data_IF_271772047479
#
_entry.id   IF_271772047479
#
_cell.length_a   1.000
_cell.length_b   1.000
_cell.length_c   1.000
_cell.angle_alpha   90.00
_cell.angle_beta   90.00
_cell.angle_gamma   90.00
#
_symmetry.space_group_name_H-M   'P 1'
#
loop_
_entity.id
_entity.type
_entity.pdbx_description
1 polymer ?
#
# COMPACT_ATOMS: atom_id res chain seq x y z
N UNK A 1 3.61 3.76 -17.54
CA UNK A 1 2.40 2.61 -17.56
C UNK A 1 3.84 1.14 -17.56
N UNK A 2 3.78 0.84 -16.68
CA UNK A 2 4.57 -0.77 -16.67
C UNK A 2 4.00 -2.22 -17.00
N UNK A 3 4.52 -2.83 -17.79
CA UNK A 3 3.77 -4.14 -18.88
C UNK A 3 4.66 -4.95 -18.33
N UNK A 4 4.14 -6.38 -17.56
CA UNK A 4 4.99 -7.37 -17.19
C UNK A 4 4.31 -8.79 -17.62
N UNK A 5 4.97 -8.92 -18.86
CA UNK A 5 4.43 -10.65 -19.54
C UNK A 5 5.71 -11.33 -19.60
N UNK A 6 5.87 -12.29 -18.23
CA UNK A 6 7.09 -12.78 -18.42
C UNK A 6 7.32 -14.13 -17.02
N UNK A 7 8.37 -14.96 -17.20
CA UNK A 7 8.79 -15.92 -16.30
C UNK A 7 9.99 -16.07 -16.38
N UNK A 8 10.21 -16.91 -15.06
CA UNK A 8 11.73 -17.10 -14.30
C UNK A 8 11.59 -17.83 -13.48
N UNK A 9 12.83 -18.93 -13.67
CA UNK A 9 13.29 -19.91 -12.52
C UNK A 9 14.08 -19.39 -11.63
N UNK A 10 13.83 -19.85 -10.26
CA UNK A 10 14.99 -19.15 -9.42
C UNK A 10 14.67 -20.70 -8.35
N UNK A 11 15.70 -21.55 -8.62
CA UNK A 11 15.78 -22.52 -8.03
C UNK A 11 14.22 -23.32 -8.53
N UNK A 12 14.17 -23.76 -6.92
CA UNK A 12 12.54 -24.47 -7.13
C UNK A 12 11.39 -23.22 -7.46
N UNK A 13 11.37 -22.61 -7.56
CA UNK A 13 10.46 -21.53 -7.16
C UNK A 13 10.27 -20.85 -8.70
N UNK A 14 9.01 -21.27 -9.52
CA UNK A 14 8.57 -20.70 -10.90
C UNK A 14 8.15 -19.30 -10.76
N UNK A 15 8.57 -17.79 -10.66
CA UNK A 15 8.07 -16.53 -11.09
C UNK A 15 7.33 -16.53 -12.41
N UNK A 16 6.05 -16.50 -12.48
CA UNK A 16 4.78 -16.03 -13.66
C UNK A 16 4.00 -14.86 -12.86
N UNK A 17 4.73 -13.94 -13.88
CA UNK A 17 4.21 -12.53 -14.06
C UNK A 17 3.26 -12.07 -15.58
N UNK A 18 2.09 -11.88 -15.58
CA UNK A 18 1.24 -11.11 -16.32
C UNK A 18 0.46 -9.99 -15.66
N UNK A 19 0.89 -9.10 -15.83
CA UNK A 19 0.14 -7.54 -15.53
C UNK A 19 0.82 -6.47 -15.66
N UNK A 20 -0.67 -5.47 -15.63
CA UNK A 20 -0.24 -3.94 -15.84
C UNK A 20 -0.10 -2.86 -14.96
N UNK A 21 0.44 -2.57 -14.81
CA UNK A 21 0.93 -1.46 -13.26
C UNK A 21 0.64 -0.32 -14.36
N UNK A 22 0.08 0.84 -13.08
CA UNK A 22 0.03 2.21 -13.46
C UNK A 22 0.92 2.91 -13.45
N UNK A 23 0.86 4.34 -14.34
CA UNK A 23 1.91 4.75 -14.57
C UNK A 23 2.17 6.14 -13.12
N UNK A 24 1.13 5.97 -12.05
CA UNK A 24 1.72 6.66 -11.14
C UNK A 24 1.07 6.24 -9.43
N UNK A 25 1.71 6.21 -8.48
CA UNK A 25 0.93 5.97 -7.47
C UNK A 25 2.34 5.06 -6.68
N UNK A 26 1.54 4.73 -5.98
CA UNK A 26 2.62 3.31 -4.77
C UNK A 26 1.49 1.96 -4.72
N UNK A 27 2.28 0.94 -5.64
CA UNK A 27 2.09 -0.10 -5.74
C UNK A 27 2.86 -1.18 -4.95
N UNK A 28 2.08 -1.56 -3.78
CA UNK A 28 2.82 -2.51 -3.08
C UNK A 28 2.91 -3.99 -3.81
N UNK A 29 4.15 -4.56 -3.11
CA UNK A 29 3.85 -6.09 -3.84
C UNK A 29 4.64 -6.85 -2.74
N UNK A 30 3.07 -7.62 -1.94
CA UNK A 30 2.73 -8.22 -1.20
C UNK A 30 3.13 -9.40 -0.83
N UNK A 31 3.71 -10.32 0.07
CA UNK A 31 3.54 -12.09 0.37
C UNK A 31 4.71 -12.22 0.88
N UNK A 32 4.56 -13.75 1.20
CA UNK A 32 5.66 -14.11 2.35
C UNK A 32 7.24 -14.01 1.70
N UNK A 33 7.75 -14.08 2.84
CA UNK A 33 9.38 -14.26 2.41
C UNK A 33 9.36 -15.56 1.33
N UNK A 34 10.02 -15.44 0.44
CA UNK A 34 10.10 -16.21 -0.52
C UNK A 34 9.28 -16.76 -1.92
N UNK A 35 8.69 -15.31 -1.68
CA UNK A 35 7.20 -16.15 -2.50
C UNK A 35 8.09 -15.10 -4.41
N UNK A 36 8.93 -14.63 -4.26
CA UNK A 36 9.45 -13.49 -5.51
C UNK A 36 9.60 -12.64 -5.41
N UNK A 37 8.90 -11.78 -4.63
CA UNK A 37 9.21 -10.16 -4.95
C UNK A 37 10.03 -9.34 -4.88
N UNK A 38 11.47 -9.77 -4.51
CA UNK A 38 12.90 -9.42 -4.67
C UNK A 38 13.04 -9.72 -5.73
N UNK A 39 12.54 -11.30 -6.62
CA UNK A 39 13.18 -11.16 -8.20
C UNK A 39 12.39 -10.82 -9.11
N UNK A 40 10.86 -10.31 -8.87
CA UNK A 40 10.11 -9.65 -9.69
C UNK A 40 10.59 -7.84 -9.71
N UNK A 41 11.20 -7.80 -8.97
CA UNK A 41 12.16 -5.82 -8.89
C UNK A 41 13.15 -6.46 -9.74
N UNK A 42 13.78 -7.01 -9.08
CA UNK A 42 15.44 -7.57 -9.82
C UNK A 42 15.13 -7.69 -11.21
N UNK A 43 14.40 -8.69 -11.92
CA UNK A 43 13.87 -8.95 -13.28
C UNK A 43 13.37 -6.81 -13.83
N UNK A 44 12.85 -6.23 -13.31
CA UNK A 44 12.34 -5.12 -14.01
C UNK A 44 13.43 -4.45 -13.82
N UNK A 45 14.33 -4.40 -12.64
CA UNK A 45 15.16 -3.24 -12.51
C UNK A 45 16.92 -3.56 -13.62
N UNK A 46 16.94 -4.82 -14.06
CA UNK A 46 17.80 -5.46 -14.89
C UNK A 46 18.59 -6.50 -14.10
N UNK A 47 18.45 -6.88 -12.81
CA UNK A 47 19.64 -7.13 -12.11
C UNK A 47 19.53 -9.33 -12.20
N UNK A 48 18.26 -9.10 -12.94
CA UNK A 48 18.41 -10.72 -13.48
C UNK A 48 17.78 -10.49 -14.76
N UNK A 49 17.66 -11.88 -15.22
CA UNK A 49 17.35 -12.29 -16.79
C UNK A 49 16.22 -12.78 -17.00
N UNK A 50 14.80 -12.63 -17.47
CA UNK A 50 14.04 -13.48 -17.37
C UNK A 50 14.18 -14.63 -18.22
N UNK A 51 13.60 -15.92 -17.96
CA UNK A 51 13.64 -17.05 -18.79
C UNK A 51 12.41 -17.08 -20.38
N UNK A 52 11.54 -16.62 -20.23
CA UNK A 52 10.87 -16.27 -20.85
C UNK A 52 9.77 -14.63 -21.31
N UNK A 53 9.33 -14.11 -21.68
CA UNK A 53 8.47 -13.32 -21.97
C UNK A 53 9.11 -11.98 -22.11
N UNK A 54 8.06 -10.94 -21.96
CA UNK A 54 8.85 -9.44 -22.45
C UNK A 54 8.27 -8.48 -20.62
N UNK A 55 9.16 -7.44 -20.49
CA UNK A 55 9.00 -6.66 -19.77
C UNK A 55 9.03 -4.96 -20.18
N UNK A 56 8.06 -4.18 -20.08
CA UNK A 56 7.98 -2.83 -21.34
C UNK A 56 7.44 -1.88 -20.29
N UNK A 57 8.70 -0.84 -20.19
CA UNK A 57 8.15 0.63 -19.59
C UNK A 57 7.82 1.98 -20.02
N UNK A 58 6.80 2.25 -20.14
CA UNK A 58 6.42 3.36 -20.85
C UNK A 58 6.59 3.65 -22.53
N UNK A 59 6.38 1.91 -22.52
CA UNK A 59 6.02 1.63 -24.26
C UNK A 59 7.72 1.09 -25.03
N UNK A 60 9.03 1.74 -24.18
CA UNK A 60 9.95 0.74 -24.19
C UNK A 60 10.03 -0.41 -23.62
N UNK A 61 10.71 -1.30 -24.56
CA UNK A 61 11.55 -2.67 -24.30
C UNK A 61 12.38 -2.75 -23.35
N UNK A 62 12.33 -3.12 -21.93
CA UNK A 62 13.31 -3.16 -20.99
C UNK A 62 14.23 -5.13 -21.43
N UNK A 63 13.29 -5.99 -21.49
CA UNK A 63 13.39 -7.16 -21.59
C UNK A 63 12.62 -7.99 -22.58
N UNK A 64 13.20 -8.23 -23.77
CA UNK A 64 12.28 -9.32 -24.75
C UNK A 64 13.13 -10.51 -25.32
N UNK A 65 12.75 -12.22 -24.30
CA UNK A 65 13.51 -13.13 -24.25
C UNK A 65 12.97 -13.48 -25.84
N UNK A 66 12.04 -13.76 -26.55
CA UNK A 66 11.71 -13.82 -28.10
C UNK A 66 13.16 -13.13 -28.86
N UNK A 67 12.66 -11.95 -28.81
CA UNK A 67 13.46 -10.81 -29.67
C UNK A 67 14.86 -10.55 -29.25
N UNK A 68 15.64 -11.43 -27.68
CA UNK A 68 17.14 -11.24 -27.75
C UNK A 68 17.05 -9.99 -27.27
N UNK A 69 16.09 -8.91 -26.72
CA UNK A 69 16.54 -7.79 -26.15
C UNK A 69 16.73 -8.02 -24.39
N UNK A 70 17.69 -7.64 -24.21
CA UNK A 70 17.97 -7.62 -22.53
C UNK A 70 18.59 -5.89 -22.12
N UNK A 71 17.82 -4.92 -21.83
CA UNK A 71 18.51 -3.63 -21.29
C UNK A 71 19.22 -3.85 -19.95
N UNK A 72 20.83 -3.69 -19.93
CA UNK A 72 21.59 -3.82 -18.93
C UNK A 72 20.70 -2.66 -17.83
N UNK A 73 21.28 -2.46 -16.46
CA UNK A 73 20.39 -1.63 -15.20
C UNK A 73 20.44 -0.36 -15.16
N UNK A 74 21.59 0.22 -15.99
CA UNK A 74 22.16 1.36 -15.76
C UNK A 74 21.24 2.28 -17.49
N UNK A 75 20.43 1.23 -18.33
CA UNK A 75 20.29 2.00 -19.51
C UNK A 75 18.50 1.78 -19.51
N UNK A 76 18.07 1.16 -18.01
CA UNK A 76 16.62 1.15 -17.81
C UNK A 76 16.04 2.79 -17.49
N UNK A 77 16.49 3.59 -16.95
CA UNK A 77 16.18 4.64 -16.33
C UNK A 77 15.08 3.89 -15.21
N UNK A 78 16.11 3.03 -14.05
CA UNK A 78 14.63 2.66 -12.93
C UNK A 78 15.75 3.15 -11.55
N UNK A 79 15.14 3.83 -10.82
CA UNK A 79 15.60 3.83 -9.21
C UNK A 79 15.53 2.93 -8.52
N UNK A 80 16.45 2.79 -7.95
CA UNK A 80 16.62 1.22 -7.31
C UNK A 80 17.08 1.37 -5.78
N UNK A 81 16.06 1.31 -4.53
CA UNK A 81 16.58 1.61 -3.15
C UNK A 81 16.72 -0.40 -2.41
N UNK A 82 17.62 -0.22 -2.46
CA UNK A 82 17.42 -1.98 -1.64
C UNK A 82 17.48 -1.90 -0.17
N UNK A 83 17.04 -2.80 -0.02
CA UNK A 83 16.85 -3.36 1.36
C UNK A 83 18.23 -2.55 2.92
N UNK A 84 19.31 -2.90 2.27
CA UNK A 84 20.65 -1.95 2.79
C UNK A 84 20.85 -0.80 2.14
N UNK A 85 20.68 0.30 2.34
CA UNK A 85 21.19 2.08 1.85
C UNK A 85 22.22 1.92 0.81
N UNK A 86 23.32 0.87 0.64
CA UNK A 86 24.17 0.80 -0.30
C UNK A 86 25.13 1.75 -0.29
N UNK A 87 25.10 2.80 0.39
CA UNK A 87 25.79 4.21 0.36
C UNK A 87 27.47 3.98 0.28
N UNK A 88 28.15 4.81 -0.48
CA UNK A 88 29.05 5.40 -0.62
C UNK A 88 30.20 5.47 0.83
N UNK A 89 30.71 4.51 1.28
CA UNK A 89 31.31 5.11 2.49
C UNK A 89 32.40 6.13 2.53
N UNK A 90 33.14 6.02 1.71
CA UNK A 90 34.25 7.31 1.44
C UNK A 90 33.46 8.75 0.97
N UNK A 91 32.34 8.83 0.65
CA UNK A 91 31.20 10.31 -0.25
C UNK A 91 30.85 10.62 1.10
N UNK A 92 30.63 12.11 1.62
CA UNK A 92 29.86 12.71 2.22
C UNK A 92 28.14 12.26 1.70
N UNK A 93 26.83 12.58 2.70
CA UNK A 93 25.82 12.61 1.84
C UNK A 93 25.58 13.41 0.56
N UNK A 94 26.26 14.44 0.42
CA UNK A 94 26.10 15.68 -0.95
C UNK A 94 26.56 14.68 -1.93
N UNK A 95 28.03 13.96 -1.64
CA UNK A 95 28.68 12.98 -2.47
C UNK A 95 27.42 11.74 -3.39
N UNK A 96 27.49 11.27 -2.56
CA UNK A 96 26.57 10.35 -2.48
C UNK A 96 25.06 10.48 -3.40
N UNK A 97 24.63 12.28 -2.58
CA UNK A 97 23.33 12.07 -3.77
C UNK A 97 23.55 12.73 -5.31
N UNK A 98 24.71 13.13 -5.72
CA UNK A 98 25.57 14.04 -6.82
C UNK A 98 25.50 12.60 -7.72
N UNK A 99 25.98 11.59 -7.24
CA UNK A 99 26.85 9.59 -7.60
C UNK A 99 25.44 9.48 -8.94
N UNK A 100 25.90 9.73 -10.14
CA UNK A 100 25.13 9.20 -11.38
C UNK A 100 23.62 10.28 -11.36
N UNK A 101 23.61 11.61 -10.68
CA UNK A 101 22.51 13.01 -10.90
C UNK A 101 22.48 13.01 -12.12
N UNK A 102 21.06 12.91 -12.78
CA UNK A 102 21.14 13.63 -14.54
C UNK A 102 20.91 15.17 -14.17
N UNK A 103 21.57 15.53 -15.30
CA UNK A 103 21.51 16.75 -15.36
C UNK A 103 20.05 17.72 -15.27
N UNK A 104 19.55 16.81 -15.46
CA UNK A 104 17.94 17.49 -15.97
C UNK A 104 17.54 17.70 -14.04
N UNK A 105 18.21 16.83 -13.36
CA UNK A 105 17.67 17.22 -11.81
C UNK A 105 18.78 18.04 -11.17
N UNK A 106 19.65 18.44 -11.45
CA UNK A 106 20.29 19.77 -10.77
C UNK A 106 19.49 20.71 -9.97
N UNK A 107 18.47 20.82 -10.51
CA UNK A 107 17.62 22.82 -10.14
C UNK A 107 16.48 21.84 -9.03
N UNK A 108 16.00 20.35 -9.08
CA UNK A 108 15.40 20.01 -8.27
C UNK A 108 16.41 19.62 -6.84
N UNK A 109 17.95 19.52 -7.28
CA UNK A 109 18.69 18.58 -5.55
C UNK A 109 18.10 19.84 -4.54
N UNK A 110 17.77 20.43 -4.07
CA UNK A 110 17.28 21.46 -2.88
C UNK A 110 15.90 20.95 -2.60
N UNK A 111 14.98 20.75 -3.50
CA UNK A 111 13.61 20.45 -3.29
C UNK A 111 13.86 18.99 -2.84
N UNK A 112 14.21 17.80 -3.09
CA UNK A 112 14.85 16.80 -2.74
C UNK A 112 15.03 16.75 -1.33
N UNK A 113 16.06 17.53 -1.34
CA UNK A 113 17.06 17.09 0.00
C UNK A 113 16.09 17.71 0.95
N UNK A 114 15.21 18.76 0.94
CA UNK A 114 14.28 19.06 1.52
C UNK A 114 13.17 18.03 2.15
N UNK A 115 12.52 17.81 0.40
CA UNK A 115 11.26 16.67 0.84
C UNK A 115 11.76 15.44 1.57
N UNK A 116 13.08 15.02 2.04
CA UNK A 116 13.60 14.07 2.39
C UNK A 116 14.40 14.20 3.93
N UNK A 117 14.50 15.55 4.40
CA UNK A 117 14.48 16.08 5.11
C UNK A 117 16.12 15.72 5.62
N UNK A 118 16.54 16.05 4.50
CA UNK A 118 17.92 15.12 4.79
C UNK A 118 19.05 16.45 4.73
N UNK A 119 18.83 17.84 4.46
CA UNK A 119 19.59 19.27 4.25
C UNK A 119 20.49 18.91 5.67
N UNK A 120 20.50 18.77 7.31
CA UNK A 120 21.32 18.78 8.10
C UNK A 120 22.25 18.12 7.61
N UNK A 121 22.18 17.00 6.90
CA UNK A 121 22.87 15.80 7.00
C UNK A 121 24.05 15.68 5.53
N UNK A 122 23.98 17.08 4.98
CA UNK A 122 24.69 16.38 3.39
C UNK A 122 26.10 16.72 3.36
N UNK A 123 26.67 17.23 4.33
CA UNK A 123 28.34 17.43 4.83
C UNK A 123 28.92 15.66 6.09
N UNK A 124 27.91 15.15 6.24
CA UNK A 124 28.30 14.07 7.27
C UNK A 124 28.59 12.58 6.28
N UNK A 125 29.14 11.45 6.48
CA UNK A 125 29.54 10.46 6.17
C UNK A 125 29.08 9.56 6.62
N UNK A 126 27.89 8.44 5.84
CA UNK A 126 27.13 7.07 5.83
C UNK A 126 27.04 6.48 7.31
N UNK A 127 28.50 6.41 7.80
CA UNK A 127 28.62 5.59 9.19
C UNK A 127 28.43 6.54 10.32
N UNK A 128 28.21 8.05 10.12
CA UNK A 128 27.62 8.87 11.23
C UNK A 128 25.99 8.91 11.16
N UNK A 129 25.62 7.92 10.52
CA UNK A 129 24.12 8.16 9.83
C UNK A 129 22.98 7.23 10.74
N UNK A 130 21.77 7.42 11.11
CA UNK A 130 21.07 6.28 11.58
C UNK A 130 20.76 5.55 10.42
N UNK A 131 19.80 4.34 10.48
CA UNK A 131 19.25 3.12 9.65
C UNK A 131 18.28 4.43 8.80
N UNK A 132 17.21 4.95 9.05
CA UNK A 132 16.32 5.86 8.40
C UNK A 132 17.03 6.89 7.88
N UNK A 133 17.96 7.53 8.41
CA UNK A 133 18.77 8.47 7.66
C UNK A 133 19.32 8.14 6.22
N UNK A 134 20.30 7.27 6.84
CA UNK A 134 20.69 6.00 5.59
C UNK A 134 19.83 6.00 4.13
N UNK A 135 18.55 5.62 4.74
CA UNK A 135 17.64 5.35 3.94
C UNK A 135 16.77 6.35 3.12
N UNK A 136 16.97 7.36 3.49
CA UNK A 136 16.03 8.77 3.21
C UNK A 136 17.28 9.36 1.63
N UNK A 137 18.81 9.13 2.47
CA UNK A 137 19.63 9.26 1.01
C UNK A 137 20.00 8.33 0.31
N UNK A 138 19.25 6.97 0.85
CA UNK A 138 19.55 6.12 -0.87
C UNK A 138 18.44 6.62 -1.70
N UNK A 139 16.95 6.81 -1.07
CA UNK A 139 15.60 7.34 -1.94
C UNK A 139 16.53 8.36 -2.56
N UNK A 140 16.69 9.70 -2.04
CA UNK A 140 17.20 10.89 -2.83
C UNK A 140 18.54 10.26 -3.84
N UNK A 141 19.10 9.70 -3.92
CA UNK A 141 20.11 8.96 -4.92
C UNK A 141 19.40 8.51 -5.80
N UNK A 142 18.93 7.67 -5.59
CA UNK A 142 17.66 7.48 -6.43
C UNK A 142 16.80 8.13 -7.47
N UNK A 143 16.47 9.14 -6.93
CA UNK A 143 15.44 10.35 -7.30
C UNK A 143 16.12 11.21 -8.77
N UNK A 144 17.43 11.68 -7.53
CA UNK A 144 18.23 11.98 -8.72
C UNK A 144 18.90 11.47 -9.74
N UNK A 145 18.38 10.45 -10.19
CA UNK A 145 19.12 10.37 -11.80
C UNK A 145 18.01 10.11 -12.63
N UNK A 146 17.19 11.15 -12.27
CA UNK A 146 15.89 11.00 -12.98
C UNK A 146 14.83 9.85 -13.59
N UNK A 147 14.15 8.58 -12.43
CA UNK A 147 14.74 7.58 -13.13
C UNK A 147 12.84 8.01 -13.89
N UNK A 148 12.35 7.07 -14.39
CA UNK A 148 11.07 6.71 -14.78
C UNK A 148 10.13 5.88 -13.67
N UNK A 149 10.40 5.17 -13.13
CA UNK A 149 10.18 4.20 -11.80
C UNK A 149 11.52 4.19 -11.04
N UNK A 150 10.52 3.71 -9.65
CA UNK A 150 11.30 3.96 -8.41
C UNK A 150 11.03 2.25 -7.49
N UNK A 151 11.99 1.71 -7.96
CA UNK A 151 11.47 0.03 -7.08
C UNK A 151 12.33 0.59 -5.49
N UNK A 152 11.61 -0.04 -4.77
CA UNK A 152 12.47 -0.28 -3.13
C UNK A 152 11.87 -1.60 -2.89
N UNK A 153 12.69 -2.17 -2.61
CA UNK A 153 12.94 -3.56 -1.74
C UNK A 153 13.34 -3.98 -0.31
N UNK A 154 12.01 -3.75 0.45
CA UNK A 154 12.03 -3.81 1.76
C UNK A 154 12.43 -2.62 3.04
N UNK A 155 12.27 -1.05 2.33
CA UNK A 155 13.32 -0.07 2.67
C UNK A 155 13.20 -0.01 3.90
N UNK A 156 12.30 -0.52 4.56
CA UNK A 156 11.94 -0.15 6.21
C UNK A 156 12.21 -1.36 7.24
N UNK A 157 12.27 -2.51 6.85
CA UNK A 157 12.55 -3.69 7.04
C UNK A 157 13.69 -3.95 8.43
N UNK A 158 14.87 -2.99 8.12
CA UNK A 158 16.00 -3.04 9.07
C UNK A 158 15.71 -2.14 10.19
N UNK A 159 14.63 -1.45 10.42
CA UNK A 159 14.54 -0.47 10.83
C UNK A 159 13.86 -0.65 12.28
N UNK A 160 13.56 -0.12 13.05
CA UNK A 160 12.72 -0.62 14.11
C UNK A 160 11.72 0.36 14.56
N UNK A 161 10.66 -0.12 15.57
CA UNK A 161 9.53 0.68 14.80
C UNK A 161 9.54 2.38 14.94
N UNK A 162 10.22 3.24 15.99
CA UNK A 162 10.46 4.53 16.34
C UNK A 162 10.68 5.00 14.83
N UNK A 163 11.77 4.43 14.23
CA UNK A 163 12.88 4.84 13.44
C UNK A 163 11.52 4.75 12.10
N UNK A 164 10.91 3.42 11.79
CA UNK A 164 9.86 3.46 10.72
C UNK A 164 8.87 4.67 10.88
N UNK A 165 8.49 4.91 12.21
CA UNK A 165 7.46 6.05 12.95
C UNK A 165 7.74 7.37 11.90
N UNK A 166 9.30 7.84 12.06
CA UNK A 166 9.73 8.85 11.97
C UNK A 166 10.33 8.58 10.15
N UNK A 167 10.30 7.87 9.59
CA UNK A 167 10.71 7.81 8.04
C UNK A 167 9.08 8.17 6.99
N UNK A 168 7.90 7.29 7.80
CA UNK A 168 6.78 7.23 7.16
C UNK A 168 6.48 8.44 6.57
N UNK A 169 6.17 9.49 7.16
CA UNK A 169 5.88 10.93 7.05
C UNK A 169 6.65 11.54 5.71
N UNK A 170 7.88 10.75 5.37
CA UNK A 170 8.74 11.35 4.02
C UNK A 170 8.23 10.17 3.09
N UNK A 171 8.10 9.20 2.93
CA UNK A 171 7.16 8.33 2.28
C UNK A 171 6.05 8.72 1.72
N UNK A 172 4.93 8.70 2.56
CA UNK A 172 3.90 9.72 2.07
C UNK A 172 3.76 10.86 1.25
N UNK A 173 4.67 12.13 1.79
CA UNK A 173 4.44 12.76 1.00
C UNK A 173 5.83 12.80 -0.35
N UNK A 174 6.93 11.90 -0.23
CA UNK A 174 7.07 11.38 -1.62
C UNK A 174 6.12 10.88 -2.65
N UNK A 175 4.99 9.74 -2.44
CA UNK A 175 4.22 9.39 -2.92
C UNK A 175 3.24 10.66 -3.58
N UNK A 176 2.90 11.69 -2.58
CA UNK A 176 2.11 12.76 -2.98
C UNK A 176 2.96 13.94 -4.38
N UNK A 177 4.25 13.90 -4.08
CA UNK A 177 5.12 15.07 -4.73
C UNK A 177 5.50 14.31 -6.02
N UNK A 178 5.93 12.81 -6.65
CA UNK A 178 6.41 12.07 -7.51
C UNK A 178 5.89 11.47 -8.10
N UNK A 179 6.28 12.45 -9.31
CA UNK A 179 4.83 11.88 -10.77
C UNK A 179 5.27 10.56 -11.30
N UNK A 180 6.43 9.72 -11.01
CA UNK A 180 6.56 8.45 -11.11
C UNK A 180 5.73 7.44 -10.66
N UNK A 181 5.55 6.08 -11.10
CA UNK A 181 5.36 4.86 -10.71
C UNK A 181 6.22 4.26 -9.19
N UNK A 182 6.11 3.82 -7.81
CA UNK A 182 6.79 3.14 -7.05
C UNK A 182 6.33 1.99 -6.92
N UNK A 183 6.96 1.27 -6.78
CA UNK A 183 6.85 -0.51 -6.54
C UNK A 183 7.50 -0.82 -4.91
N UNK A 184 6.95 -0.73 -4.36
CA UNK A 184 7.13 -1.06 -2.84
C UNK A 184 7.00 -1.78 -2.36
N UNK A 185 7.86 -3.29 -2.58
CA UNK A 185 8.48 -4.09 -1.60
C UNK A 185 8.06 -4.40 -0.08
N UNK A 186 6.68 -5.11 0.42
CA UNK A 186 7.15 -5.34 1.82
C UNK A 186 6.11 -6.46 2.30
N UNK A 187 6.66 -6.54 3.63
CA UNK A 187 5.79 -7.63 4.10
C UNK A 187 5.16 -7.31 5.66
N UNK A 188 4.87 -5.85 5.37
CA UNK A 188 4.41 -5.25 6.54
C UNK A 188 2.58 -4.23 6.52
N UNK A 189 1.80 -5.22 6.66
CA UNK A 189 0.34 -4.27 5.94
C UNK A 189 0.41 -3.03 6.46
N UNK A 190 1.15 -2.44 7.90
CA UNK A 190 1.08 -0.87 8.60
C UNK A 190 1.84 0.07 7.27
N UNK A 191 2.56 -0.98 6.62
CA UNK A 191 3.12 0.01 5.53
C UNK A 191 2.12 0.58 4.13
N UNK A 192 1.85 -1.10 4.05
CA UNK A 192 0.66 -1.16 2.69
C UNK A 192 -0.58 -0.18 2.98
N UNK A 193 -0.87 -0.16 4.62
CA UNK A 193 -2.11 1.06 4.44
C UNK A 193 -2.23 2.19 4.72
N UNK A 194 -1.16 2.25 5.02
CA UNK A 194 -0.18 3.93 4.65
C UNK A 194 0.17 4.35 3.44
N UNK A 195 0.55 3.54 2.69
CA UNK A 195 1.69 4.15 1.73
C UNK A 195 1.12 3.49 -0.13
N UNK A 196 0.27 2.59 0.09
CA UNK A 196 -0.31 1.61 -1.08
C UNK A 196 -1.57 2.55 -1.44
N UNK A 197 -1.66 2.57 -2.81
CA UNK A 197 -2.38 2.94 -3.80
C UNK A 197 -3.33 1.47 -3.93
N UNK A 198 -2.02 1.01 -4.81
CA UNK A 198 -2.56 -0.53 -4.99
C UNK A 198 -1.63 -1.59 -4.63
N UNK A 199 -2.56 -2.86 -4.49
CA UNK A 199 -1.50 -4.30 -4.06
C UNK A 199 -1.46 -4.85 -5.04
N UNK A 200 -0.19 -6.05 -5.18
CA UNK A 200 0.18 -6.76 -5.80
C UNK A 200 0.51 -7.84 -4.80
N UNK A 201 -0.44 -9.30 -4.64
CA UNK A 201 -0.17 -10.28 -3.62
C UNK A 201 0.35 -11.40 -4.58
N UNK A 202 1.66 -11.57 -3.83
CA UNK A 202 2.36 -12.89 -4.86
C UNK A 202 2.58 -13.80 -3.89
N UNK A 203 2.67 -14.76 -3.83
CA UNK A 203 2.42 -16.29 -2.86
C UNK A 203 3.21 -17.25 -4.31
N UNK A 204 4.38 -18.23 -3.70
CA UNK A 204 4.57 -19.24 -4.67
C UNK A 204 4.51 -18.91 -6.22
N UNK A 205 5.54 -17.77 -6.49
CA UNK A 205 6.13 -16.93 -7.47
C UNK A 205 4.74 -16.69 -8.51
N UNK A 206 3.37 -16.78 -7.54
CA UNK A 206 2.35 -16.32 -8.83
C UNK A 206 1.61 -15.34 -8.03
N UNK A 207 0.86 -14.21 -8.89
CA UNK A 207 0.23 -13.13 -8.84
C UNK A 207 -1.41 -13.92 -8.83
N UNK A 208 -1.21 -13.34 -7.20
CA UNK A 208 -2.66 -14.06 -6.42
C UNK A 208 -4.01 -13.07 -6.39
N UNK A 209 -3.79 -12.01 -6.24
CA UNK A 209 -4.53 -10.75 -6.75
C UNK A 209 -3.63 -9.30 -6.70
N UNK A 210 -4.41 -8.46 -7.96
CA UNK A 210 -3.82 -7.20 -8.26
C UNK A 210 -5.20 -6.27 -8.25
N UNK A 211 -4.60 -5.10 -7.19
CA UNK A 211 -5.80 -4.49 -7.84
C UNK A 211 -6.12 -3.00 -6.51
N UNK A 212 -6.78 -2.12 -6.99
CA UNK A 212 -6.90 -0.87 -5.66
C UNK A 212 -6.41 -1.77 -3.88
N UNK A 213 -6.20 -1.13 -3.23
CA UNK A 213 -5.88 -1.22 -1.84
C UNK A 213 -7.17 -1.93 -1.04
N UNK A 214 -8.48 -1.02 -1.35
CA UNK A 214 -9.77 -1.54 -0.68
C UNK A 214 -10.10 -2.95 -1.27
N UNK A 215 -9.96 -3.13 -2.87
CA UNK A 215 -10.45 -4.03 -3.01
C UNK A 215 -9.99 -5.39 -2.79
N UNK A 216 -8.38 -5.29 -2.91
CA UNK A 216 -7.39 -6.66 -2.80
C UNK A 216 -7.95 -6.97 -0.84
N UNK A 217 -7.92 -5.98 -0.18
CA UNK A 217 -8.26 -5.75 1.24
C UNK A 217 -9.85 -6.76 1.63
N UNK A 218 -10.36 -6.17 1.40
CA UNK A 218 -11.25 -6.86 0.89
C UNK A 218 -11.81 -8.09 0.69
N UNK A 219 -10.81 -8.75 -0.33
CA UNK A 219 -10.74 -10.10 -1.21
C UNK A 219 -10.42 -11.22 0.23
N UNK A 220 -10.99 -12.54 -0.77
CA UNK A 220 -10.73 -13.61 0.35
C UNK A 220 -9.26 -13.98 0.28
N UNK A 221 -8.22 -13.77 -0.88
CA UNK A 221 -6.87 -13.53 -0.91
C UNK A 221 -6.12 -13.33 0.67
N UNK A 222 -6.84 -11.41 0.64
CA UNK A 222 -5.84 -11.09 2.01
C UNK A 222 -6.14 -11.88 3.36
N UNK A 223 -7.13 -12.61 3.30
CA UNK A 223 -7.71 -12.90 4.65
C UNK A 223 -6.87 -13.80 5.35
N UNK A 224 -5.91 -14.67 4.69
CA UNK A 224 -4.96 -15.31 5.39
C UNK A 224 -3.54 -14.74 5.99
N UNK A 225 -3.73 -13.75 5.97
CA UNK A 225 -2.98 -12.87 5.85
C UNK A 225 -2.76 -11.97 7.17
N UNK A 226 -4.14 -11.80 7.38
CA UNK A 226 -4.61 -10.43 8.68
C UNK A 226 -4.86 -11.39 9.74
N UNK A 227 -3.98 -11.06 11.08
CA UNK A 227 -4.54 -11.47 11.97
C UNK A 227 -6.26 -11.44 12.35
N UNK A 228 -6.33 -12.92 13.14
CA UNK A 228 -7.78 -12.90 13.15
C UNK A 228 -8.99 -11.99 13.77
N UNK A 229 -8.03 -11.30 15.16
CA UNK A 229 -8.05 -10.25 16.15
C UNK A 229 -8.31 -8.81 15.29
N UNK A 230 -7.26 -8.74 13.65
CA UNK A 230 -7.18 -7.15 12.99
C UNK A 230 -7.78 -7.86 11.78
N UNK A 231 -8.85 -8.06 11.17
CA UNK A 231 -9.53 -9.00 10.39
C UNK A 231 -10.42 -7.48 10.59
N UNK A 232 -10.59 -6.62 9.13
CA UNK A 232 -10.69 -5.04 9.27
C UNK A 232 -11.16 -5.05 7.66
N UNK A 233 -11.83 -3.91 7.74
CA UNK A 233 -11.84 -3.13 6.11
C UNK A 233 -11.34 -1.90 6.11
N UNK A 234 -10.85 -1.38 4.87
CA UNK A 234 -10.03 -0.19 4.47
C UNK A 234 -10.92 0.21 3.20
N UNK A 235 -11.35 1.59 3.72
CA UNK A 235 -12.60 2.64 3.21
C UNK A 235 -11.68 3.67 2.53
N UNK A 236 -11.65 4.33 1.08
CA UNK A 236 -11.16 5.51 0.82
C UNK A 236 -12.73 6.12 0.80
N UNK A 237 -12.59 7.32 1.76
CA UNK A 237 -13.95 8.12 1.52
C UNK A 237 -13.42 9.24 1.69
N UNK A 238 -14.48 10.81 1.37
CA UNK A 238 -13.65 11.88 1.91
C UNK A 238 -14.85 12.38 3.01
N UNK A 239 -14.07 13.35 3.73
CA UNK A 239 -14.51 14.65 4.94
C UNK A 239 -15.57 15.51 3.98
N UNK A 240 -16.74 15.01 4.98
CA UNK A 240 -18.14 15.82 4.32
C UNK A 240 -18.23 17.01 4.92
N UNK A 241 -18.45 17.40 6.20
CA UNK A 241 -18.36 18.51 7.49
C UNK A 241 -17.53 18.84 8.48
N UNK A 242 -17.54 19.02 9.38
CA UNK A 242 -16.95 18.77 10.73
C UNK A 242 -18.33 18.90 11.94
N UNK A 243 -18.70 19.06 12.59
CA UNK A 243 -19.92 18.67 13.54
C UNK A 243 -19.93 20.30 14.31
N UNK A 244 -20.67 21.08 13.98
CA UNK A 244 -20.65 22.60 14.85
C UNK A 244 -20.60 22.68 16.34
N UNK A 245 -20.69 21.26 17.08
CA UNK A 245 -21.16 20.94 18.66
C UNK A 245 -20.00 20.26 18.95
N UNK A 246 -20.19 18.76 18.40
CA UNK A 246 -19.58 17.92 18.91
C UNK A 246 -18.16 17.93 18.17
N UNK A 247 -16.89 17.23 18.87
CA UNK A 247 -15.74 16.92 18.23
C UNK A 247 -15.77 15.39 17.38
N UNK A 248 -16.56 16.08 16.28
CA UNK A 248 -17.04 14.71 15.36
C UNK A 248 -16.87 15.22 13.76
N UNK A 249 -16.58 14.28 12.83
CA UNK A 249 -16.39 14.83 11.59
C UNK A 249 -17.00 13.59 11.00
N UNK A 250 -18.27 13.87 9.85
CA UNK A 250 -18.53 13.38 8.70
C UNK A 250 -17.95 12.87 7.94
N UNK A 251 -17.87 11.70 7.54
CA UNK A 251 -17.34 11.26 5.95
C UNK A 251 -18.35 10.48 5.17
N UNK A 252 -18.07 10.79 3.74
CA UNK A 252 -19.17 10.55 2.55
C UNK A 252 -18.87 9.06 2.50
N UNK A 253 -20.37 8.27 2.54
CA UNK A 253 -20.13 6.79 1.91
C UNK A 253 -21.86 6.57 1.44
N UNK A 254 -21.62 6.75 0.11
CA UNK A 254 -22.30 7.05 -0.94
C UNK A 254 -23.49 8.40 -0.23
N UNK A 255 -24.75 8.29 -0.09
CA UNK A 255 -25.32 8.83 0.66
C UNK A 255 -25.47 9.58 1.92
N UNK A 256 -24.62 8.31 2.36
CA UNK A 256 -24.57 8.52 3.43
C UNK A 256 -23.70 9.13 4.52
N UNK A 257 -23.98 9.41 6.01
CA UNK A 257 -22.78 9.80 6.13
C UNK A 257 -21.92 8.57 7.80
N UNK A 258 -20.51 8.23 7.83
CA UNK A 258 -20.12 7.91 8.90
C UNK A 258 -19.29 9.02 9.81
N UNK A 259 -19.99 9.04 10.86
CA UNK A 259 -19.16 9.58 12.35
C UNK A 259 -18.14 9.16 12.84
N UNK A 260 -16.52 10.12 12.86
CA UNK A 260 -15.56 9.82 13.29
C UNK A 260 -15.27 10.55 14.32
N UNK A 261 -14.32 10.31 15.21
CA UNK A 261 -13.46 11.59 15.88
C UNK A 261 -13.34 12.49 15.20
N UNK A 262 -13.15 13.74 15.72
CA UNK A 262 -12.73 14.56 14.69
C UNK A 262 -11.37 14.40 14.29
N UNK A 263 -11.30 15.09 13.25
CA UNK A 263 -9.98 15.80 12.21
C UNK A 263 -10.04 16.49 11.61
N UNK A 264 -8.25 16.76 11.44
CA UNK A 264 -8.24 18.26 11.04
C UNK A 264 -8.32 18.66 9.47
N UNK A 265 -8.30 17.91 8.85
CA UNK A 265 -8.60 17.31 7.48
C UNK A 265 -10.00 18.42 6.75
N UNK A 266 -9.92 19.62 6.00
CA UNK A 266 -11.34 20.20 5.54
C UNK A 266 -11.87 19.09 4.61
N UNK A 267 -13.18 19.28 4.21
CA UNK A 267 -13.89 19.16 4.05
C UNK A 267 -13.43 19.04 2.41
N UNK A 268 -13.78 17.72 1.72
CA UNK A 268 -13.11 17.54 0.31
C UNK A 268 -12.26 16.55 -0.19
N UNK A 269 -11.41 16.76 1.46
CA UNK A 269 -10.34 15.66 1.24
C UNK A 269 -10.46 14.13 1.77
N UNK A 270 -9.64 13.68 0.49
CA UNK A 270 -9.78 11.83 0.88
C UNK A 270 -9.03 11.59 2.11
N UNK A 271 -9.68 10.51 2.65
CA UNK A 271 -9.07 10.23 3.79
C UNK A 271 -9.38 8.22 3.78
N UNK A 272 -8.30 7.82 4.08
CA UNK A 272 -8.32 6.33 4.50
C UNK A 272 -8.48 5.94 5.87
N UNK A 273 -9.82 5.24 5.75
CA UNK A 273 -10.12 5.00 7.16
C UNK A 273 -10.52 2.97 7.50
N UNK A 274 -10.09 2.36 8.53
CA UNK A 274 -10.06 0.89 8.87
C UNK A 274 -10.84 1.30 9.87
N UNK A 275 -12.21 -0.22 9.40
CA UNK A 275 -12.71 -0.57 10.50
C UNK A 275 -12.57 -2.04 10.80
N UNK A 276 -12.61 -2.32 12.07
CA UNK A 276 -13.12 -3.98 12.24
C UNK A 276 -13.54 -4.75 11.89
N UNK A 277 -13.67 -5.22 11.68
CA UNK A 277 -14.95 -6.18 11.56
C UNK A 277 -15.58 -6.70 13.48
N UNK A 278 -14.57 -6.54 14.07
CA UNK A 278 -15.65 -6.65 15.54
C UNK A 278 -15.89 -5.80 16.06
N UNK A 279 -16.28 -4.74 15.25
CA UNK A 279 -16.21 -2.95 15.59
C UNK A 279 -17.60 -2.84 14.98
N UNK A 280 -18.10 -3.96 13.75
CA UNK A 280 -19.44 -4.12 13.22
C UNK A 280 -20.63 -5.00 13.74
N UNK A 281 -21.78 -4.68 14.00
CA UNK A 281 -22.93 -5.44 14.52
C UNK A 281 -23.36 -5.36 13.27
N UNK A 282 -24.83 -6.03 13.47
CA UNK A 282 -25.87 -6.25 12.57
C UNK A 282 -27.36 -6.18 13.07
N UNK A 283 -27.78 -5.30 12.62
CA UNK A 283 -29.32 -5.38 12.64
C UNK A 283 -30.68 -5.30 11.67
N UNK A 284 -31.74 -5.58 11.97
CA UNK A 284 -32.54 -5.73 10.60
C UNK A 284 -33.35 -4.34 10.72
N UNK A 285 -33.31 -3.95 11.71
CA UNK A 285 -34.03 -2.70 11.47
C UNK A 285 -33.39 -1.69 12.39
N UNK A 286 -33.44 -0.34 12.04
CA UNK A 286 -32.69 0.54 12.25
C UNK A 286 -33.11 1.25 13.67
N UNK A 287 -32.50 0.96 14.56
CA UNK A 287 -33.02 1.28 16.28
C UNK A 287 -32.89 2.73 16.62
N UNK A 288 -33.61 3.67 16.14
CA UNK A 288 -34.08 4.66 16.22
C UNK A 288 -33.95 5.28 18.04
N UNK A 289 -32.93 6.48 17.92
CA UNK A 289 -32.87 6.92 19.28
C UNK A 289 -32.07 6.23 20.77
N UNK A 290 -32.38 4.49 20.63
CA UNK A 290 -31.83 4.07 21.32
C UNK A 290 -30.51 3.35 21.66
N UNK A 291 -29.14 3.81 20.98
CA UNK A 291 -28.16 3.24 21.15
C UNK A 291 -27.04 4.31 21.24
N UNK A 292 -26.01 3.90 21.70
CA UNK A 292 -24.77 5.12 21.62
C UNK A 292 -24.00 4.88 20.00
N UNK A 293 -24.56 3.83 19.41
CA UNK A 293 -24.05 3.52 17.75
C UNK A 293 -24.81 4.61 16.84
N UNK A 294 -23.62 5.61 16.82
CA UNK A 294 -24.29 6.91 15.69
C UNK A 294 -24.50 6.21 13.94
N UNK A 295 -23.39 5.49 13.79
CA UNK A 295 -22.97 4.86 12.61
C UNK A 295 -24.20 3.27 12.69
N UNK A 296 -25.19 4.07 11.84
CA UNK A 296 -25.77 2.72 11.48
C UNK A 296 -26.55 3.06 10.20
N UNK A 297 -26.13 2.25 8.79
CA UNK A 297 -25.39 2.34 7.52
C UNK A 297 -26.77 1.49 7.16
N UNK A 298 -26.90 1.56 6.56
CA UNK A 298 -27.79 0.19 5.31
C UNK A 298 -26.75 -0.74 4.44
N UNK A 299 -27.07 -2.16 4.49
CA UNK A 299 -26.33 -2.74 4.00
C UNK A 299 -26.36 -4.04 3.29
N UNK A 300 -25.93 -4.90 2.22
CA UNK A 300 -26.71 -5.78 1.70
C UNK A 300 -25.54 -6.94 1.91
N UNK A 301 -26.17 -7.80 2.78
CA UNK A 301 -24.97 -9.11 2.97
C UNK A 301 -24.58 -10.12 1.44
N UNK A 302 -23.20 -9.95 1.01
CA UNK A 302 -22.71 -10.86 -0.16
C UNK A 302 -22.16 -12.33 0.19
N UNK A 303 -22.03 -12.35 1.62
CA UNK A 303 -21.35 -14.01 1.92
C UNK A 303 -21.47 -13.52 3.14
N UNK A 304 -21.73 -15.08 3.47
CA UNK A 304 -21.52 -15.46 4.89
C UNK A 304 -20.54 -16.53 5.37
N UNK A 305 -19.27 -16.36 6.08
CA UNK A 305 -18.06 -17.43 6.31
C UNK A 305 -18.67 -17.87 7.66
N UNK A 306 -18.43 -19.23 7.54
CA UNK A 306 -18.50 -19.87 8.89
C UNK A 306 -17.38 -20.48 8.74
N UNK A 307 -17.00 -19.67 10.45
CA UNK A 307 -15.54 -20.40 10.98
C UNK A 307 -15.25 -21.23 12.06
N UNK A 308 -16.95 -21.93 12.60
CA UNK A 308 -17.16 -22.77 13.60
C UNK A 308 -17.46 -21.74 14.70
N UNK A 309 -16.25 -21.29 15.57
CA UNK A 309 -16.92 -20.51 16.46
C UNK A 309 -17.29 -19.18 16.39
N UNK A 310 -17.39 -18.30 15.17
CA UNK A 310 -17.78 -17.02 14.82
C UNK A 310 -18.09 -17.28 13.24
N UNK A 311 -18.77 -15.82 12.66
CA UNK A 311 -19.19 -16.46 11.44
C UNK A 311 -18.78 -14.30 10.98
N UNK A 312 -18.15 -14.75 9.54
CA UNK A 312 -18.28 -13.57 9.34
C UNK A 312 -18.59 -13.22 7.71
N UNK A 313 -19.53 -12.19 8.02
CA UNK A 313 -20.31 -11.40 7.23
C UNK A 313 -19.83 -10.33 6.34
N UNK A 314 -19.94 -10.87 5.52
CA UNK A 314 -19.05 -10.06 3.88
C UNK A 314 -20.70 -8.80 3.28
N UNK A 315 -20.23 -7.42 3.70
CA UNK A 315 -21.23 -6.51 3.14
C UNK A 315 -20.88 -5.56 1.80
N UNK A 316 -21.96 -5.50 1.19
CA UNK A 316 -22.13 -4.12 0.37
C UNK A 316 -22.43 -2.92 1.01
N UNK A 317 -22.27 -1.85 1.44
CA UNK A 317 -22.20 -0.67 1.81
C UNK A 317 -21.81 0.63 0.65
N UNK A 318 -22.70 1.18 0.39
CA UNK A 318 -23.07 2.40 -0.92
C UNK A 318 -22.13 1.41 -1.77
N UNK A 319 -20.93 2.09 -2.20
CA UNK A 319 -19.88 1.03 -3.01
C UNK A 319 -18.83 1.00 -2.31
N UNK A 320 -18.62 0.61 -1.17
CA UNK A 320 -17.75 -0.50 -0.17
C UNK A 320 -17.81 -1.58 0.22
N UNK A 321 -17.19 -2.14 0.28
CA UNK A 321 -17.26 -3.47 0.90
C UNK A 321 -16.66 -3.39 2.21
N UNK A 322 -17.44 -3.96 3.18
CA UNK A 322 -17.02 -3.98 5.10
C UNK A 322 -17.52 -5.68 5.32
N UNK A 323 -16.71 -5.74 6.60
CA UNK A 323 -16.91 -7.31 7.28
C UNK A 323 -17.41 -7.51 8.62
N UNK A 324 -18.50 -7.85 8.77
CA UNK A 324 -18.74 -8.22 10.55
C UNK A 324 -17.99 -9.24 11.03
N UNK A 325 -18.39 -9.25 12.31
CA UNK A 325 -17.99 -10.31 12.83
C UNK A 325 -18.76 -10.72 13.82
N UNK A 326 -19.78 -11.88 13.72
CA UNK A 326 -20.71 -12.29 14.45
C UNK A 326 -20.77 -13.61 15.32
N UNK A 327 -21.37 -13.96 15.78
CA UNK A 327 -21.82 -15.50 16.39
C UNK A 327 -22.92 -15.91 15.53
N UNK A 328 -22.21 -17.79 15.91
CA UNK A 328 -23.49 -18.72 14.94
C UNK A 328 -24.98 -18.52 14.89
N UNK A 329 -24.59 -18.40 16.76
CA UNK A 329 -26.36 -17.61 17.27
C UNK A 329 -26.79 -16.55 16.43
N UNK A 330 -26.34 -15.77 16.49
CA UNK A 330 -26.62 -14.52 16.01
C UNK A 330 -27.19 -14.51 14.69
N UNK A 331 -26.12 -15.18 13.58
CA UNK A 331 -26.74 -15.45 12.25
C UNK A 331 -27.90 -16.06 12.47
N UNK A 332 -27.87 -17.06 13.14
CA UNK A 332 -29.26 -18.11 12.71
C UNK A 332 -30.36 -17.10 13.60
N UNK A 333 -30.40 -16.39 14.84
CA UNK A 333 -31.58 -16.03 15.25
C UNK A 333 -32.04 -14.84 14.48
N UNK A 334 -30.61 -14.23 13.22
CA UNK A 334 -31.66 -12.51 12.69
C UNK A 334 -31.61 -13.57 11.56
N UNK A 335 -31.14 -15.04 10.79
CA UNK A 335 -31.99 -15.69 10.04
C UNK A 335 -30.50 -14.91 8.44
N UNK A 336 -29.69 -14.41 9.12
CA UNK A 336 -28.71 -13.86 8.05
C UNK A 336 -28.38 -14.63 6.90
N UNK A 337 -28.18 -14.23 5.61
CA UNK A 337 -28.32 -15.03 4.31
C UNK A 337 -28.04 -13.73 3.38
N UNK A 338 -26.65 -14.75 2.25
CA UNK A 338 -26.81 -13.61 1.13
C UNK A 338 -27.93 -13.02 0.44
N UNK A 339 -27.86 -12.12 -0.10
CA UNK A 339 -28.97 -10.77 -0.80
C UNK A 339 -29.48 -10.49 0.57
N UNK A 340 -29.60 -10.70 1.77
CA UNK A 340 -30.48 -9.84 2.40
C UNK A 340 -30.01 -8.40 2.84
N UNK A 341 -31.25 -7.57 3.11
CA UNK A 341 -30.43 -6.33 3.25
C UNK A 341 -30.89 -5.97 4.99
N UNK A 342 -30.10 -5.17 5.74
CA UNK A 342 -30.04 -5.28 7.05
C UNK A 342 -29.18 -3.61 7.03
N UNK A 343 -29.20 -3.21 8.38
CA UNK A 343 -28.18 -2.42 8.97
C UNK A 343 -26.79 -2.74 9.68
N UNK A 344 -25.56 -2.02 9.14
CA UNK A 344 -24.60 -2.34 9.76
C UNK A 344 -23.94 -1.27 10.89
N UNK A 345 -24.20 -1.53 12.29
CA UNK A 345 -24.10 -0.57 13.34
C UNK A 345 -21.81 -0.65 13.62
N UNK A 346 -21.69 0.36 13.20
CA UNK A 346 -20.52 0.29 12.55
C UNK A 346 -20.20 1.29 14.56
N UNK A 347 -19.15 0.73 15.39
CA UNK A 347 -19.14 1.11 16.57
C UNK A 347 -17.98 2.06 16.31
N UNK A 348 -16.50 1.98 16.38
CA UNK A 348 -15.31 2.44 16.00
C UNK A 348 -14.73 2.33 14.24
N UNK A 349 -14.08 3.73 14.32
CA UNK A 349 -13.66 3.65 13.06
C UNK A 349 -12.19 4.67 13.70
N UNK A 350 -11.13 3.97 12.38
CA UNK A 350 -9.60 4.14 13.06
C UNK A 350 -9.65 4.71 11.71
N UNK A 351 -8.96 5.67 11.37
CA UNK A 351 -7.64 6.79 10.26
C UNK A 351 -6.78 6.09 10.40
N UNK A 352 -6.16 5.88 8.97
CA UNK A 352 -5.31 4.84 8.68
C UNK A 352 -4.11 6.46 8.19
N UNK A 353 -2.86 6.58 9.40
CA UNK A 353 -2.19 8.24 9.00
C UNK A 353 -0.78 7.06 9.25
#
# INVERSE_FOLDING_TARGET
MLELDFSQTLGSLELQVSQTLPAQGITAIFGLSGAGKTSLINAIGGLTQPDSGRITLNGRILSDKQNNIFLPPEKRRVGYVFQDARLFPHYHVKGNLQYGMAPSMRGQFDNIVRLLGITPLLDRFPLTLSGGEKQRVAIGRALLTAPEILLMDEPLAALDIPRKRELMPYLERLAQEVSIPILYVTHSLDEILRLAEKVLVLDGGKVLAMGTLEDVWASNVMRPWLPKEEQSSVLNVSVLEHHPRYEMTALAIGDQRLWISKVEEAPGTALRIRVNSTDVSLVLQPTANNSSIRNILPAKVLECLDLGNQVEVKLAMADHIIWARISPWARDELMIRAGQWLYAQIKSVSVSR
#
